data_IF_218344449836
#
_entry.id   IF_218344449836
#
_cell.length_a   1.000
_cell.length_b   1.000
_cell.length_c   1.000
_cell.angle_alpha   90.00
_cell.angle_beta   90.00
_cell.angle_gamma   90.00
#
_symmetry.space_group_name_H-M   'P 1'
#
loop_
_entity.id
_entity.type
_entity.pdbx_description
1 polymer ?
#
# COMPACT_ATOMS: atom_id res chain seq x y z
N UNK A 1 17.64 -11.50 15.89
CA UNK A 1 15.85 -11.45 15.29
C UNK A 1 15.62 -9.94 15.54
N UNK A 2 14.69 -9.57 14.20
CA UNK A 2 13.86 -8.20 14.36
C UNK A 2 12.51 -8.59 14.53
N UNK A 3 11.84 -7.06 14.95
CA UNK A 3 10.41 -7.46 15.05
C UNK A 3 9.76 -6.46 15.18
N UNK A 4 8.53 -6.15 14.73
CA UNK A 4 7.33 -5.25 14.51
C UNK A 4 6.41 -5.74 15.65
N UNK A 5 6.00 -4.85 16.14
CA UNK A 5 5.43 -4.81 17.71
C UNK A 5 4.11 -3.63 17.53
N UNK A 6 3.11 -3.75 16.61
CA UNK A 6 1.73 -2.82 16.40
C UNK A 6 0.61 -3.37 17.79
N UNK A 7 -0.12 -1.98 18.09
CA UNK A 7 -0.58 -2.45 19.33
C UNK A 7 -2.42 -2.56 18.00
N UNK A 8 -3.08 -3.44 18.62
CA UNK A 8 -4.38 -3.18 17.59
C UNK A 8 -5.45 -2.17 18.15
N UNK A 9 -5.03 -0.78 18.04
CA UNK A 9 -6.10 0.44 18.61
C UNK A 9 -6.66 0.86 17.57
N UNK A 10 -6.32 1.03 16.48
CA UNK A 10 -6.49 1.90 15.61
C UNK A 10 -6.08 0.92 14.05
N UNK A 11 -6.78 2.06 12.87
CA UNK A 11 -6.18 1.61 11.64
C UNK A 11 -4.22 1.73 11.60
N UNK A 12 -3.93 1.12 10.92
CA UNK A 12 -2.58 1.19 10.71
C UNK A 12 -2.26 2.48 9.42
N UNK A 13 -1.25 2.80 10.20
CA UNK A 13 -0.55 4.44 9.52
C UNK A 13 0.39 4.18 8.92
N UNK A 14 1.02 4.82 7.82
CA UNK A 14 2.30 4.97 7.22
C UNK A 14 3.31 5.00 8.17
N UNK A 15 3.53 5.40 9.51
CA UNK A 15 4.63 5.42 10.30
C UNK A 15 4.52 4.32 10.75
N UNK A 16 3.64 3.41 10.84
CA UNK A 16 3.27 2.17 11.46
C UNK A 16 4.43 0.76 10.43
N UNK A 17 3.63 0.98 9.18
CA UNK A 17 3.72 0.42 8.07
C UNK A 17 5.43 0.60 7.40
N UNK A 18 5.99 1.31 7.41
CA UNK A 18 7.17 1.92 7.45
C UNK A 18 8.49 1.49 8.64
N UNK A 19 7.66 1.43 9.60
CA UNK A 19 8.32 0.23 10.96
C UNK A 19 8.39 -0.94 10.24
N UNK A 20 7.40 -1.63 10.03
CA UNK A 20 7.56 -3.15 9.99
C UNK A 20 8.28 -3.32 8.22
N UNK A 21 8.14 -2.18 7.28
CA UNK A 21 8.78 -2.59 5.77
C UNK A 21 10.44 -2.52 6.71
N UNK A 22 11.42 -1.50 7.24
CA UNK A 22 12.42 -1.51 7.60
C UNK A 22 13.09 -2.25 8.46
N UNK A 23 12.22 -3.07 9.84
CA UNK A 23 12.26 -4.18 10.06
C UNK A 23 12.35 -5.57 9.33
N UNK A 24 11.60 -5.72 8.37
CA UNK A 24 11.43 -6.57 6.77
C UNK A 24 12.60 -6.78 6.41
N UNK A 25 13.16 -5.28 5.83
CA UNK A 25 14.40 -5.79 4.92
C UNK A 25 15.72 -5.45 5.75
N UNK A 26 15.96 -5.02 7.12
CA UNK A 26 17.27 -5.57 7.69
C UNK A 26 17.19 -6.97 8.42
N UNK A 27 15.97 -7.23 8.49
CA UNK A 27 15.60 -8.74 8.69
C UNK A 27 16.38 -9.71 7.47
N UNK A 28 15.66 -9.41 6.51
CA UNK A 28 16.14 -10.50 5.10
C UNK A 28 17.79 -10.03 4.86
N UNK A 29 18.39 -8.57 4.80
CA UNK A 29 19.88 -8.45 5.16
C UNK A 29 20.65 -9.10 5.78
N UNK A 30 20.17 -8.95 6.81
CA UNK A 30 20.76 -9.93 8.18
C UNK A 30 20.83 -11.23 8.37
N UNK A 31 20.02 -11.80 7.65
CA UNK A 31 19.11 -13.37 7.32
C UNK A 31 19.06 -14.05 8.76
N UNK A 32 18.02 -12.99 9.87
CA UNK A 32 17.31 -13.09 10.71
C UNK A 32 16.48 -13.06 10.53
N UNK A 33 15.48 -13.62 12.21
CA UNK A 33 14.19 -13.79 11.96
C UNK A 33 12.92 -12.69 11.80
N UNK A 34 11.99 -12.24 11.30
CA UNK A 34 11.05 -11.55 11.63
C UNK A 34 10.20 -11.82 12.70
N UNK A 35 9.82 -11.43 13.34
CA UNK A 35 8.65 -11.21 14.37
C UNK A 35 7.64 -10.50 14.45
N UNK A 36 6.54 -10.54 14.25
CA UNK A 36 5.25 -10.02 14.64
C UNK A 36 4.76 -10.06 16.25
N UNK A 37 4.55 -8.85 16.96
CA UNK A 37 4.23 -8.87 18.08
C UNK A 37 3.02 -8.08 18.04
N UNK A 38 1.94 -8.89 18.30
CA UNK A 38 0.87 -8.15 18.76
C UNK A 38 0.66 -7.83 19.98
N UNK A 39 0.67 -6.39 20.46
CA UNK A 39 0.71 -5.68 21.52
C UNK A 39 -0.87 -5.35 21.97
N UNK A 40 -1.50 -6.30 22.67
CA UNK A 40 -2.85 -6.32 22.88
C UNK A 40 -2.92 -6.30 24.28
N UNK A 41 -2.06 -6.25 25.23
CA UNK A 41 -2.26 -6.32 26.81
C UNK A 41 -3.18 -5.03 27.10
N UNK A 42 -3.30 -4.09 26.43
CA UNK A 42 -5.11 -3.16 27.03
C UNK A 42 -5.62 -3.86 26.27
N UNK A 43 -6.76 -4.33 26.82
CA UNK A 43 -8.01 -5.09 26.28
C UNK A 43 -9.07 -3.71 25.84
N UNK A 44 -8.81 -2.59 26.81
CA UNK A 44 -10.04 -1.59 26.98
C UNK A 44 -9.73 -1.19 25.34
N UNK A 45 -8.55 -0.20 24.79
CA UNK A 45 -7.89 0.28 24.06
C UNK A 45 -8.33 -0.80 22.39
N UNK A 46 -8.04 -2.26 22.61
CA UNK A 46 -7.90 -3.41 21.82
C UNK A 46 -9.36 -2.96 20.78
N UNK A 47 -9.01 -3.23 19.43
CA UNK A 47 -10.61 -2.55 18.68
C UNK A 47 -10.90 -4.09 17.62
N UNK A 48 -11.86 -4.78 18.24
CA UNK A 48 -11.96 -6.23 17.13
C UNK A 48 -11.56 -6.20 15.94
N UNK A 49 -10.47 -7.09 15.24
CA UNK A 49 -10.32 -7.56 14.16
C UNK A 49 -9.27 -6.57 13.72
N UNK A 50 -9.13 -5.64 14.38
CA UNK A 50 -7.27 -4.87 14.02
C UNK A 50 -6.03 -5.65 13.96
N UNK A 51 -5.82 -6.73 14.65
CA UNK A 51 -4.91 -7.60 14.42
C UNK A 51 -5.07 -8.52 13.41
N UNK A 52 -6.11 -8.59 12.87
CA UNK A 52 -6.21 -9.76 11.68
C UNK A 52 -5.98 -8.24 10.89
N UNK A 53 -6.43 -7.12 10.36
CA UNK A 53 -5.95 -6.55 9.17
C UNK A 53 -4.90 -5.49 9.14
N UNK A 54 -4.40 -6.35 10.28
CA UNK A 54 -2.81 -5.59 10.44
C UNK A 54 -1.67 -6.59 9.88
N UNK A 55 -2.30 -8.23 10.13
CA UNK A 55 -1.83 -9.32 9.24
C UNK A 55 -1.99 -9.14 7.83
N UNK A 56 -3.39 -9.09 7.61
CA UNK A 56 -3.66 -8.92 5.61
C UNK A 56 -2.98 -7.86 4.65
N UNK A 57 -2.79 -6.88 5.76
CA UNK A 57 -1.85 -5.26 5.41
C UNK A 57 -0.22 -6.08 5.03
N UNK A 58 -0.05 -6.79 6.14
CA UNK A 58 1.33 -6.83 6.21
C UNK A 58 1.52 -8.00 4.66
N UNK A 59 0.43 -9.02 4.59
CA UNK A 59 0.43 -9.74 3.40
C UNK A 59 0.49 -9.15 2.38
N UNK A 60 -0.35 -8.27 2.18
CA UNK A 60 -0.49 -7.30 0.78
C UNK A 60 0.49 -6.73 0.05
N UNK A 61 1.82 -6.52 1.41
CA UNK A 61 3.03 -5.60 0.88
C UNK A 61 3.75 -6.99 1.19
N UNK A 62 3.66 -8.04 0.74
CA UNK A 62 4.69 -9.35 0.42
C UNK A 62 5.44 -8.83 2.01
N UNK A 63 5.07 -8.88 3.06
CA UNK A 63 5.97 -8.59 4.26
C UNK A 63 5.58 -9.86 4.65
N UNK A 64 6.50 -10.97 4.65
CA UNK A 64 6.51 -12.33 5.34
C UNK A 64 7.03 -12.27 6.79
N UNK A 65 6.44 -13.45 7.94
CA UNK A 65 6.74 -13.14 9.01
C UNK A 65 7.23 -14.50 9.61
N UNK A 66 8.57 -14.85 10.00
CA UNK A 66 8.90 -16.19 10.97
C UNK A 66 8.29 -16.57 11.85
N UNK A 67 8.11 -15.50 12.75
CA UNK A 67 6.75 -15.57 14.24
C UNK A 67 5.59 -14.73 14.07
N UNK A 68 4.43 -15.12 14.81
CA UNK A 68 3.86 -14.01 15.50
C UNK A 68 2.94 -14.65 16.77
N UNK A 69 2.99 -13.76 17.84
CA UNK A 69 2.14 -14.23 18.64
C UNK A 69 1.52 -12.81 19.27
N UNK A 70 0.57 -13.07 20.34
CA UNK A 70 -0.35 -12.28 20.97
C UNK A 70 0.30 -11.61 22.38
N UNK A 71 0.81 -10.20 23.00
CA UNK A 71 1.76 -10.71 23.83
C UNK A 71 0.50 -10.95 25.01
N UNK A 72 -0.67 -10.81 25.20
CA UNK A 72 -1.72 -11.44 26.01
C UNK A 72 -1.47 -12.71 27.04
N UNK A 73 -0.88 -13.90 25.37
CA UNK A 73 -0.57 -15.09 25.94
C UNK A 73 0.53 -15.12 26.80
N UNK A 74 1.70 -14.03 26.90
CA UNK A 74 2.44 -13.94 28.12
C UNK A 74 2.12 -13.38 29.19
N UNK A 75 1.17 -12.78 29.71
CA UNK A 75 0.51 -12.13 31.03
C UNK A 75 1.00 -12.72 31.94
N UNK A 76 0.67 -14.41 32.23
CA UNK A 76 1.43 -14.86 33.64
C UNK A 76 3.06 -14.70 33.39
N UNK A 77 3.33 -14.91 32.14
CA UNK A 77 5.21 -14.53 33.18
C UNK A 77 5.54 -13.27 33.13
N UNK A 78 5.00 -12.47 32.67
CA UNK A 78 4.59 -10.64 32.79
C UNK A 78 4.55 -10.59 34.37
N UNK A 79 3.36 -11.15 34.67
CA UNK A 79 3.44 -10.83 36.37
C UNK A 79 4.17 -11.84 37.08
N UNK A 80 4.66 -13.18 37.05
CA UNK A 80 5.76 -13.55 37.84
C UNK A 80 7.00 -12.29 37.46
N UNK A 81 7.27 -11.72 36.50
CA UNK A 81 8.74 -10.93 36.29
C UNK A 81 8.41 -9.77 37.61
N UNK A 82 6.97 -9.13 37.38
CA UNK A 82 6.59 -8.34 38.19
C UNK A 82 6.62 -8.55 39.45
N UNK A 83 6.19 -9.85 39.82
CA UNK A 83 6.17 -9.61 41.48
C UNK A 83 7.86 -9.88 42.11
N UNK A 84 8.64 -10.56 40.76
CA UNK A 84 9.40 -11.36 41.27
C UNK A 84 10.30 -9.65 41.41
N UNK A 85 10.55 -8.96 40.33
CA UNK A 85 10.89 -7.36 40.57
C UNK A 85 10.40 -6.79 41.56
N UNK A 86 9.27 -6.43 42.33
CA UNK A 86 8.84 -5.69 43.24
C UNK A 86 9.20 -6.11 44.21
N UNK A 87 9.17 -7.65 44.79
CA UNK A 87 9.74 -8.17 45.71
C UNK A 87 11.72 -7.94 46.18
N UNK A 88 12.18 -8.27 44.75
CA UNK A 88 13.82 -7.76 45.03
C UNK A 88 13.90 -6.09 45.61
N UNK A 89 13.23 -5.14 44.88
CA UNK A 89 13.32 -3.72 44.86
C UNK A 89 12.84 -3.39 45.91
N UNK A 90 11.36 -4.06 46.98
CA UNK A 90 10.84 -3.19 48.02
C UNK A 90 11.75 -2.14 49.07
N UNK A 91 12.91 -2.72 49.17
CA UNK A 91 13.85 -2.24 50.13
C UNK A 91 14.50 -0.53 49.82
N UNK A 92 14.38 -0.53 48.28
CA UNK A 92 15.19 0.40 47.98
C UNK A 92 14.13 1.38 46.68
N UNK A 93 13.12 2.04 47.48
CA UNK A 93 12.53 2.91 46.93
C UNK A 93 12.11 2.95 44.98
N UNK A 94 11.79 2.07 45.04
CA UNK A 94 11.86 1.62 43.30
C UNK A 94 10.27 2.52 43.10
N UNK A 95 10.21 2.99 42.17
CA UNK A 95 8.62 3.50 41.23
C UNK A 95 8.25 2.29 40.79
N UNK A 96 7.16 1.93 41.38
CA UNK A 96 6.32 1.22 40.69
C UNK A 96 5.67 1.46 39.78
N UNK A 97 5.36 2.48 39.57
CA UNK A 97 4.38 3.18 38.30
C UNK A 97 4.82 2.65 37.07
N UNK A 98 6.20 2.12 36.80
CA UNK A 98 6.93 1.38 35.32
C UNK A 98 6.38 0.45 35.31
N UNK A 99 6.10 -0.51 36.22
CA UNK A 99 5.56 -2.08 36.30
C UNK A 99 3.82 -2.13 35.63
N UNK A 100 3.36 -1.28 37.23
CA UNK A 100 1.94 -1.35 36.92
C UNK A 100 1.35 -0.08 37.24
N UNK A 101 0.05 -0.16 36.25
CA UNK A 101 -0.98 1.51 36.29
C UNK A 101 -1.73 0.79 37.64
N UNK A 102 -2.91 1.74 37.94
CA UNK A 102 -3.75 2.26 38.33
C UNK A 102 -4.49 1.13 38.81
N UNK A 103 -4.68 0.22 37.94
CA UNK A 103 -5.84 -0.62 38.13
C UNK A 103 -5.37 -1.80 38.14
N UNK A 104 -3.97 -1.79 38.69
CA UNK A 104 -2.98 -3.11 38.35
C UNK A 104 -2.84 -3.65 37.45
N UNK A 105 -3.35 -3.31 36.23
CA UNK A 105 -2.87 -3.55 34.87
C UNK A 105 -1.04 -3.58 34.65
N UNK A 106 -0.31 -4.66 33.87
CA UNK A 106 1.05 -3.77 33.59
C UNK A 106 1.12 -2.76 32.93
N UNK A 107 2.01 -2.21 32.69
CA UNK A 107 2.50 -1.21 31.85
C UNK A 107 2.87 -2.14 30.46
N UNK A 108 2.44 -1.24 29.55
CA UNK A 108 3.09 -1.50 27.96
C UNK A 108 4.31 -1.72 28.13
N UNK A 109 5.55 -0.68 28.29
CA UNK A 109 6.64 -0.58 28.91
C UNK A 109 7.19 -1.93 29.09
N UNK A 110 6.97 -2.14 30.27
CA UNK A 110 7.05 -3.48 31.04
C UNK A 110 6.86 -4.42 30.33
N UNK A 111 5.25 -4.76 29.73
CA UNK A 111 5.08 -6.35 29.10
C UNK A 111 6.18 -6.35 27.77
N UNK A 112 6.75 -4.88 26.87
CA UNK A 112 7.40 -5.26 25.80
C UNK A 112 8.79 -5.04 26.19
N UNK A 113 9.25 -4.91 27.01
CA UNK A 113 10.44 -5.19 28.02
C UNK A 113 10.95 -6.74 28.21
N UNK A 114 9.90 -7.30 29.10
CA UNK A 114 9.72 -8.92 29.10
C UNK A 114 9.47 -9.36 27.85
N UNK A 115 8.95 -9.12 27.03
CA UNK A 115 8.72 -10.09 25.46
C UNK A 115 10.06 -9.73 24.91
N UNK A 116 10.61 -8.63 24.98
CA UNK A 116 11.90 -8.59 24.19
C UNK A 116 13.43 -9.22 24.91
N UNK A 117 13.45 -9.57 26.31
CA UNK A 117 14.03 -10.25 26.51
C UNK A 117 13.62 -11.64 26.57
N UNK A 118 12.69 -11.80 26.66
CA UNK A 118 12.39 -13.25 26.62
C UNK A 118 12.23 -14.15 24.98
N UNK A 119 12.58 -12.94 24.46
CA UNK A 119 12.55 -13.59 22.58
C UNK A 119 14.29 -12.94 22.08
N UNK A 120 15.21 -12.42 23.06
CA UNK A 120 16.53 -12.47 22.82
C UNK A 120 16.66 -11.02 21.73
N UNK A 121 15.91 -10.47 21.68
CA UNK A 121 15.80 -9.08 20.63
C UNK A 121 16.62 -7.76 21.00
N UNK A 122 17.86 -7.98 20.40
CA UNK A 122 19.16 -6.85 20.29
C UNK A 122 18.99 -5.74 19.35
N UNK A 123 17.99 -5.88 18.31
CA UNK A 123 18.29 -4.92 17.14
C UNK A 123 16.64 -4.39 17.17
N UNK A 124 16.69 -2.89 17.46
CA UNK A 124 15.05 -2.39 17.41
C UNK A 124 15.04 -1.75 16.66
N UNK A 125 14.61 -1.37 15.66
CA UNK A 125 14.20 -0.10 14.66
C UNK A 125 12.77 0.74 15.12
N UNK A 126 12.35 1.58 16.03
CA UNK A 126 11.34 2.54 15.94
C UNK A 126 11.59 3.92 15.85
N UNK A 127 10.23 4.58 15.61
CA UNK A 127 9.87 6.00 15.71
C UNK A 127 10.08 6.51 16.82
N UNK A 128 10.79 7.62 16.31
CA UNK A 128 11.71 8.55 17.12
C UNK A 128 10.67 8.66 18.70
N UNK A 129 9.69 8.64 18.77
CA UNK A 129 8.55 9.39 19.08
C UNK A 129 8.50 8.35 20.95
N UNK A 130 9.62 6.99 20.12
CA UNK A 130 9.57 5.63 21.26
C UNK A 130 10.70 5.83 22.24
N UNK A 131 11.53 7.13 21.95
CA UNK A 131 13.02 7.21 22.81
C UNK A 131 12.16 7.25 24.28
N UNK A 132 11.35 8.29 24.73
CA UNK A 132 11.00 7.81 26.50
C UNK A 132 10.44 6.73 27.07
N UNK A 133 9.71 6.05 25.73
CA UNK A 133 9.49 4.39 26.26
C UNK A 133 10.61 3.48 26.02
N UNK A 134 11.50 3.94 25.33
CA UNK A 134 12.56 2.86 25.60
C UNK A 134 13.60 3.29 26.46
N UNK A 135 13.90 4.49 27.05
CA UNK A 135 14.61 4.38 27.99
C UNK A 135 14.06 4.03 29.47
N UNK A 136 12.71 3.37 29.67
CA UNK A 136 11.85 2.96 30.60
C UNK A 136 12.11 1.62 29.94
N UNK A 137 12.36 1.17 28.73
CA UNK A 137 12.29 -0.55 28.90
C UNK A 137 13.62 -0.57 29.05
N UNK A 138 14.62 -0.19 28.42
CA UNK A 138 15.79 -0.54 28.99
C UNK A 138 16.13 -0.43 30.16
N UNK A 139 15.57 0.36 31.80
CA UNK A 139 16.01 0.32 32.84
C UNK A 139 15.04 -0.72 33.27
N UNK A 140 14.01 -1.34 32.53
CA UNK A 140 12.88 -2.40 33.06
C UNK A 140 14.04 -3.67 33.13
N UNK A 141 14.52 -3.77 31.33
CA UNK A 141 15.25 -5.15 31.48
C UNK A 141 16.48 -5.23 32.12
N UNK A 142 17.28 -4.07 32.86
CA UNK A 142 18.04 -4.13 33.81
C UNK A 142 18.27 -4.29 34.72
N UNK A 143 16.49 -4.11 35.48
CA UNK A 143 16.04 -4.04 36.70
C UNK A 143 16.12 -5.85 36.93
N UNK A 144 15.34 -6.34 36.12
CA UNK A 144 15.18 -7.37 35.68
C UNK A 144 16.22 -8.63 35.93
N UNK A 145 17.66 -8.10 35.42
CA UNK A 145 19.09 -8.83 35.84
C UNK A 145 19.44 -8.83 33.91
N UNK A 146 19.24 -8.45 33.07
CA UNK A 146 19.39 -8.34 31.65
C UNK A 146 20.35 -7.45 31.25
N UNK A 147 21.56 -8.42 30.65
CA UNK A 147 22.43 -7.02 30.46
C UNK A 147 23.05 -7.25 29.22
N UNK A 148 22.74 -8.28 28.49
CA UNK A 148 22.72 -7.85 26.69
C UNK A 148 22.48 -6.78 26.43
N UNK A 149 23.33 -6.23 25.23
CA UNK A 149 22.95 -4.96 24.93
C UNK A 149 22.15 -5.04 23.70
N UNK A 150 20.84 -3.67 23.43
CA UNK A 150 20.18 -4.05 23.01
C UNK A 150 20.41 -2.77 22.07
N UNK A 151 20.63 -2.56 20.62
CA UNK A 151 20.61 -1.67 19.55
C UNK A 151 19.39 -0.90 19.13
N UNK A 152 19.29 0.35 18.94
CA UNK A 152 18.00 1.27 19.11
C UNK A 152 18.31 1.83 18.08
N UNK A 153 17.48 1.69 17.00
CA UNK A 153 17.34 3.16 15.59
C UNK A 153 15.78 3.60 15.70
N UNK A 154 15.96 5.04 15.90
CA UNK A 154 15.05 5.93 16.04
C UNK A 154 15.04 6.44 14.34
N UNK A 155 13.57 6.04 13.60
CA UNK A 155 13.34 6.73 12.27
C UNK A 155 12.80 8.25 12.43
N UNK A 156 12.58 8.89 11.49
CA UNK A 156 12.29 9.87 11.91
C UNK A 156 10.77 10.05 11.56
N UNK A 157 9.75 10.78 12.25
CA UNK A 157 8.22 11.04 12.53
C UNK A 157 7.76 11.11 11.11
N UNK A 158 6.77 10.88 10.53
CA UNK A 158 6.15 10.99 9.35
C UNK A 158 4.88 12.13 9.55
N UNK A 159 5.22 13.44 9.46
CA UNK A 159 4.04 14.34 9.71
C UNK A 159 3.25 13.83 8.66
N UNK A 160 1.59 14.87 9.19
CA UNK A 160 0.64 14.42 8.70
C UNK A 160 -0.27 13.03 8.09
N UNK A 161 -0.53 12.34 9.31
CA UNK A 161 -0.24 10.71 9.14
C UNK A 161 -1.82 10.48 8.24
N UNK A 162 -1.88 9.26 7.51
CA UNK A 162 -2.93 8.68 6.52
C UNK A 162 -2.68 7.41 6.97
N UNK A 163 -4.21 6.45 6.69
CA UNK A 163 -3.89 5.50 7.08
C UNK A 163 -3.76 4.42 6.29
N UNK A 164 -3.55 3.03 6.03
CA UNK A 164 -3.37 2.61 5.17
C UNK A 164 -4.47 2.44 3.94
N UNK A 165 -5.76 2.19 4.85
CA UNK A 165 -7.09 2.02 4.47
C UNK A 165 -7.39 2.80 3.52
N UNK A 166 -6.73 4.39 3.89
CA UNK A 166 -7.35 5.57 3.19
C UNK A 166 -6.45 5.19 1.79
N UNK A 167 -5.25 5.40 1.59
CA UNK A 167 -4.98 4.71 0.59
C UNK A 167 -5.09 3.79 -0.69
N UNK A 168 -5.61 2.66 -0.12
CA UNK A 168 -6.30 1.38 -0.92
C UNK A 168 -7.35 2.20 -0.93
N UNK A 169 -8.12 2.99 -0.31
CA UNK A 169 -9.58 3.61 -0.82
C UNK A 169 -9.34 4.13 -2.22
N UNK A 170 -7.86 5.47 -1.77
CA UNK A 170 -7.89 6.16 -3.31
C UNK A 170 -7.60 5.53 -4.02
N UNK A 171 -6.99 3.92 -4.31
CA UNK A 171 -6.63 3.18 -5.62
C UNK A 171 -4.92 3.00 -5.37
N UNK A 172 -4.25 3.69 -4.71
CA UNK A 172 -2.96 3.80 -4.28
C UNK A 172 -2.56 1.74 -3.82
N UNK A 173 -1.64 1.62 -4.73
CA UNK A 173 -0.79 0.08 -5.17
C UNK A 173 0.00 -0.31 -4.36
N UNK A 174 0.25 -1.28 -3.20
CA UNK A 174 0.75 -1.82 -1.90
C UNK A 174 2.49 -1.10 -2.78
N UNK A 175 3.00 -1.82 -3.76
CA UNK A 175 4.29 -1.91 -4.52
C UNK A 175 4.66 0.02 -4.11
N UNK A 176 3.58 1.06 -4.86
CA UNK A 176 3.88 2.38 -4.89
C UNK A 176 4.23 2.96 -3.80
N UNK A 177 3.33 2.61 -2.28
CA UNK A 177 3.40 2.86 -1.17
C UNK A 177 4.51 2.22 -0.79
N UNK A 178 5.08 1.23 -0.78
CA UNK A 178 6.17 0.71 -0.26
C UNK A 178 7.77 1.60 -0.85
N UNK A 179 7.38 1.85 -2.33
CA UNK A 179 8.30 2.46 -2.67
C UNK A 179 8.52 3.57 -1.98
N UNK A 180 7.42 4.19 -1.82
CA UNK A 180 7.44 5.55 -1.32
C UNK A 180 7.97 5.74 0.11
N UNK A 181 7.90 4.90 0.98
CA UNK A 181 7.97 4.65 2.55
C UNK A 181 9.60 4.51 2.44
N UNK A 182 10.13 3.58 1.73
CA UNK A 182 11.63 3.37 1.83
C UNK A 182 12.28 4.54 1.29
N UNK A 183 11.58 5.48 0.50
CA UNK A 183 12.67 6.52 -0.58
C UNK A 183 12.15 7.60 0.29
N UNK A 184 11.21 7.79 1.14
CA UNK A 184 11.23 8.71 1.93
C UNK A 184 12.51 9.09 3.29
N UNK A 185 13.18 9.96 2.86
CA UNK A 185 14.44 10.57 4.01
C UNK A 185 15.60 9.84 3.38
N UNK A 186 15.37 8.62 1.91
CA UNK A 186 16.67 8.07 1.59
C UNK A 186 17.66 8.85 0.42
N UNK A 187 18.03 9.98 0.73
CA UNK A 187 19.25 10.42 -0.20
C UNK A 187 19.70 9.50 -1.27
N UNK A 188 20.16 8.45 -0.76
CA UNK A 188 21.60 7.51 -1.15
C UNK A 188 20.20 6.29 -1.91
N UNK A 189 19.40 6.63 -2.30
CA UNK A 189 18.32 5.39 -3.09
C UNK A 189 19.49 5.46 -4.40
N UNK A 190 19.50 4.45 -5.40
CA UNK A 190 20.06 4.38 -6.70
C UNK A 190 19.55 4.92 -7.55
N UNK A 191 17.71 5.08 -7.67
CA UNK A 191 16.55 4.94 -8.24
C UNK A 191 15.14 5.81 -6.96
N UNK A 192 14.51 6.22 -8.22
CA UNK A 192 13.44 6.45 -7.36
C UNK A 192 12.28 5.67 -7.35
N UNK A 193 12.58 4.68 -8.17
CA UNK A 193 11.28 3.67 -8.77
C UNK A 193 12.15 2.40 -8.29
N UNK A 194 11.64 1.59 -7.68
CA UNK A 194 11.93 0.30 -7.04
C UNK A 194 11.08 -0.79 -6.75
N UNK A 195 11.49 -1.92 -6.96
CA UNK A 195 10.53 -2.85 -5.77
C UNK A 195 11.35 -3.23 -4.58
N UNK A 196 10.53 -4.12 -3.59
CA UNK A 196 10.68 -4.40 -2.65
C UNK A 196 12.50 -5.54 -2.59
N UNK A 197 12.46 -6.24 -3.53
CA UNK A 197 13.34 -7.65 -4.02
C UNK A 197 14.43 -6.34 -3.86
N UNK A 198 14.61 -5.33 -4.92
CA UNK A 198 15.79 -4.34 -5.21
C UNK A 198 16.18 -3.80 -3.96
N UNK A 199 15.06 -3.21 -3.10
CA UNK A 199 15.12 -2.69 -1.67
C UNK A 199 16.17 -3.19 -0.95
N UNK A 200 15.87 -4.69 -0.96
CA UNK A 200 16.50 -5.81 0.23
C UNK A 200 18.25 -5.51 -0.57
N UNK A 201 18.58 -5.21 -1.77
CA UNK A 201 19.90 -5.24 -2.07
C UNK A 201 20.60 -4.09 -1.38
N UNK A 202 19.58 -2.92 -1.80
CA UNK A 202 20.54 -1.75 -1.25
C UNK A 202 20.47 -0.43 -0.15
N UNK A 203 19.22 -1.35 0.07
CA UNK A 203 18.83 -0.55 1.31
C UNK A 203 19.67 -0.26 2.69
N UNK A 204 20.22 0.79 2.67
CA UNK A 204 21.16 0.84 4.24
C UNK A 204 20.23 1.93 5.33
N UNK A 205 19.98 1.20 6.19
CA UNK A 205 19.35 1.96 7.37
C UNK A 205 20.05 3.06 7.77
N UNK A 206 21.76 3.25 7.73
CA UNK A 206 22.44 4.19 7.92
C UNK A 206 22.24 5.62 7.20
N UNK A 207 21.78 5.14 5.78
CA UNK A 207 21.50 6.51 5.03
C UNK A 207 19.92 7.24 5.40
N UNK A 208 19.28 6.83 6.32
CA UNK A 208 17.96 7.53 6.62
C UNK A 208 18.32 9.03 6.87
N UNK A 209 17.92 9.99 6.91
CA UNK A 209 17.83 11.50 7.40
C UNK A 209 17.47 11.02 8.34
N UNK A 210 18.04 12.64 9.65
CA UNK A 210 17.30 12.36 10.90
C UNK A 210 16.14 13.29 11.15
N UNK A 211 15.57 14.31 10.06
CA UNK A 211 14.58 15.08 10.17
C UNK A 211 13.11 14.50 9.93
N UNK A 212 12.38 15.38 10.46
CA UNK A 212 10.71 14.63 10.58
C UNK A 212 10.99 14.91 8.92
N UNK A 213 9.86 14.03 8.38
CA UNK A 213 9.55 13.85 7.16
C UNK A 213 8.11 14.82 7.02
N UNK A 214 7.76 15.11 5.77
CA UNK A 214 6.20 15.42 5.35
C UNK A 214 5.59 14.58 4.18
N UNK A 215 4.62 14.30 4.58
CA UNK A 215 3.91 12.92 3.65
C UNK A 215 3.26 14.25 2.41
N UNK A 216 3.74 13.36 1.12
CA UNK A 216 3.78 14.20 0.14
C UNK A 216 2.59 13.24 -1.21
N UNK A 217 1.45 13.93 -0.89
CA UNK A 217 0.56 12.68 -1.85
C UNK A 217 0.98 12.97 -3.50
N UNK A 218 1.66 13.62 -4.06
CA UNK A 218 1.52 13.84 -5.52
C UNK A 218 3.09 13.33 -5.69
N UNK A 219 4.23 13.19 -4.73
CA UNK A 219 4.82 11.91 -4.77
C UNK A 219 4.79 10.81 -4.76
N UNK A 220 4.05 10.37 -4.04
CA UNK A 220 3.17 9.28 -3.89
C UNK A 220 2.24 8.95 -5.52
N UNK A 221 1.70 9.52 -5.72
CA UNK A 221 0.85 9.31 -7.11
C UNK A 221 1.55 9.38 -8.04
N UNK A 222 2.76 10.01 -8.18
CA UNK A 222 3.77 9.64 -9.15
C UNK A 222 4.55 8.46 -9.46
N UNK A 223 5.37 8.48 -8.36
CA UNK A 223 5.29 6.81 -7.94
C UNK A 223 4.29 5.36 -8.63
N UNK A 224 3.42 5.54 -7.90
CA UNK A 224 2.04 4.96 -8.89
C UNK A 224 1.84 4.98 -9.72
N UNK A 225 2.00 5.94 -10.41
CA UNK A 225 1.64 5.95 -11.82
C UNK A 225 2.57 5.32 -12.26
N UNK A 226 4.18 5.58 -12.09
CA UNK A 226 5.11 4.59 -12.59
C UNK A 226 5.28 3.30 -12.19
N UNK A 227 4.47 2.58 -10.68
CA UNK A 227 4.44 1.11 -11.05
C UNK A 227 3.08 0.21 -11.70
N UNK A 228 1.99 1.01 -11.56
CA UNK A 228 1.03 0.73 -12.62
C UNK A 228 1.79 0.74 -14.19
N UNK A 229 2.44 1.41 -14.78
CA UNK A 229 3.01 1.62 -16.04
C UNK A 229 3.48 -0.13 -16.29
N UNK A 230 4.50 -0.32 -15.15
CA UNK A 230 5.48 -0.97 -14.97
C UNK A 230 4.97 -2.55 -15.01
N UNK A 231 3.62 -2.77 -14.37
CA UNK A 231 2.58 -4.00 -14.04
C UNK A 231 2.34 -4.74 -14.75
N UNK A 232 2.25 -5.85 -15.02
CA UNK A 232 2.33 -7.04 -16.27
C UNK A 232 0.48 -6.55 -16.73
N UNK A 233 -0.03 -5.96 -18.02
CA UNK A 233 -1.09 -5.80 -18.47
C UNK A 233 -2.56 -6.75 -18.42
N UNK A 234 -1.98 -8.36 -17.93
CA UNK A 234 -3.05 -8.73 -17.47
C UNK A 234 -3.77 -8.81 -15.87
N UNK A 235 -2.39 -8.57 -15.23
CA UNK A 235 -2.52 -8.57 -14.02
C UNK A 235 -2.93 -6.80 -13.54
N UNK A 236 -2.85 -6.11 -13.97
CA UNK A 236 -3.26 -4.58 -14.07
C UNK A 236 -5.22 -4.69 -14.50
N UNK A 237 -5.40 -5.44 -15.48
CA UNK A 237 -6.72 -5.16 -16.17
C UNK A 237 -7.75 -6.64 -15.07
N UNK A 238 -7.14 -7.37 -14.11
CA UNK A 238 -7.81 -7.87 -13.13
C UNK A 238 -8.21 -7.07 -11.90
N UNK A 239 -7.85 -6.09 -11.68
CA UNK A 239 -8.21 -5.03 -10.71
C UNK A 239 -9.23 -4.45 -11.16
N UNK A 240 -9.24 -4.72 -12.32
CA UNK A 240 -10.83 -4.15 -12.71
C UNK A 240 -11.98 -5.04 -13.12
N UNK A 241 -11.24 -6.35 -12.91
CA UNK A 241 -12.28 -7.09 -13.09
C UNK A 241 -12.54 -7.86 -14.90
N UNK A 242 -11.23 -7.55 -15.35
CA UNK A 242 -11.66 -8.36 -16.72
C UNK A 242 -10.42 -9.78 -16.85
N UNK A 243 -9.47 -9.46 -16.50
CA UNK A 243 -8.24 -10.56 -16.88
C UNK A 243 -7.65 -10.81 -17.97
N UNK A 244 -8.09 -9.69 -18.78
CA UNK A 244 -7.53 -9.76 -20.11
C UNK A 244 -6.25 -8.74 -20.38
N UNK A 245 -5.57 -8.94 -21.40
CA UNK A 245 -4.18 -8.21 -21.43
C UNK A 245 -4.11 -7.05 -22.46
N UNK A 246 -5.38 -7.11 -23.53
CA UNK A 246 -5.06 -5.65 -24.06
C UNK A 246 -6.52 -4.72 -23.60
N UNK A 247 -7.13 -4.81 -22.64
CA UNK A 247 -8.08 -4.48 -20.95
C UNK A 247 -6.72 -3.50 -20.50
N UNK A 248 -5.41 -4.29 -20.31
CA UNK A 248 -4.48 -3.62 -19.23
C UNK A 248 -3.94 -2.96 -20.23
N UNK A 249 -3.53 -3.07 -21.35
CA UNK A 249 -2.77 -2.08 -22.49
C UNK A 249 -3.85 -0.82 -22.71
N UNK A 250 -5.39 -0.95 -22.50
CA UNK A 250 -6.33 -0.01 -22.77
C UNK A 250 -5.81 0.83 -21.38
N UNK A 251 -5.89 0.50 -20.55
CA UNK A 251 -6.12 0.98 -18.97
C UNK A 251 -4.53 2.23 -19.39
N UNK A 252 -3.39 1.30 -19.89
CA UNK A 252 -1.95 2.34 -19.69
C UNK A 252 -1.86 3.52 -21.03
N UNK A 253 -2.66 3.28 -21.35
CA UNK A 253 -2.90 3.91 -22.71
C UNK A 253 -3.65 5.95 -21.81
N UNK A 254 -4.61 5.55 -20.73
CA UNK A 254 -4.98 6.66 -20.04
C UNK A 254 -3.90 7.16 -18.88
N UNK A 255 -2.78 6.83 -18.68
CA UNK A 255 -1.89 6.86 -17.83
C UNK A 255 -1.28 8.39 -18.00
N UNK A 256 -1.60 9.02 -19.23
CA UNK A 256 -1.45 10.45 -19.42
C UNK A 256 -2.24 11.32 -18.37
N UNK A 257 -3.38 10.95 -18.21
CA UNK A 257 -3.92 11.44 -17.36
C UNK A 257 -4.66 10.84 -15.77
N UNK A 258 -3.96 9.82 -15.44
CA UNK A 258 -4.32 9.09 -14.16
C UNK A 258 -2.93 8.83 -13.62
N UNK A 259 -2.99 8.36 -12.64
CA UNK A 259 -2.37 7.72 -11.02
C UNK A 259 -2.91 7.24 -10.45
N UNK A 260 -3.69 6.57 -10.36
CA UNK A 260 -4.57 5.70 -9.07
C UNK A 260 -5.58 4.25 -10.16
N UNK A 261 -5.60 3.53 -9.19
CA UNK A 261 -6.50 2.13 -9.79
C UNK A 261 -7.61 3.05 -10.32
N UNK A 262 -8.79 3.27 -9.12
CA UNK A 262 -9.75 4.29 -9.38
C UNK A 262 -9.74 4.86 -10.97
N UNK A 263 -9.13 5.55 -10.98
CA UNK A 263 -9.09 6.65 -11.89
C UNK A 263 -9.13 5.58 -13.08
N UNK A 264 -8.00 5.03 -13.14
CA UNK A 264 -8.19 4.16 -14.88
C UNK A 264 -9.42 3.30 -14.68
N UNK A 265 -9.71 2.93 -13.31
CA UNK A 265 -11.16 1.49 -13.53
C UNK A 265 -12.20 2.47 -14.12
N UNK A 266 -11.93 3.95 -13.57
CA UNK A 266 -13.28 4.73 -13.90
C UNK A 266 -13.46 4.73 -15.37
N UNK A 267 -11.95 5.07 -16.46
CA UNK A 267 -12.10 5.25 -17.55
C UNK A 267 -12.47 4.08 -18.17
N UNK A 268 -11.63 3.11 -18.09
CA UNK A 268 -11.94 1.66 -18.41
C UNK A 268 -13.25 1.18 -18.42
N UNK A 269 -14.36 1.32 -16.92
CA UNK A 269 -15.20 1.02 -17.23
C UNK A 269 -16.46 2.16 -18.21
N UNK A 270 -16.11 3.31 -18.03
CA UNK A 270 -17.37 4.18 -18.76
C UNK A 270 -16.85 3.66 -20.47
N UNK A 271 -15.75 2.92 -20.82
CA UNK A 271 -15.80 2.75 -22.36
C UNK A 271 -16.90 1.85 -22.42
N UNK A 272 -17.46 1.06 -21.50
CA UNK A 272 -18.08 -0.24 -21.93
C UNK A 272 -19.45 0.05 -21.08
N UNK A 273 -19.87 0.93 -20.67
CA UNK A 273 -21.33 1.75 -20.41
C UNK A 273 -21.79 2.24 -21.81
N UNK A 274 -23.22 2.24 -21.75
CA UNK A 274 -24.35 2.05 -22.95
C UNK A 274 -23.98 3.76 -23.39
N UNK A 275 -24.23 4.24 -24.54
CA UNK A 275 -23.72 5.64 -24.99
C UNK A 275 -24.99 6.49 -25.18
N UNK A 276 -25.13 7.24 -24.58
CA UNK A 276 -26.45 8.30 -24.90
C UNK A 276 -26.47 8.93 -26.46
N UNK A 277 -27.17 8.59 -26.69
CA UNK A 277 -27.45 9.22 -28.39
C UNK A 277 -28.39 10.19 -28.38
N UNK A 278 -28.95 10.89 -27.34
CA UNK A 278 -29.90 12.06 -27.56
C UNK A 278 -29.08 13.34 -27.18
N UNK A 279 -27.62 13.36 -27.50
CA UNK A 279 -26.44 13.90 -27.10
C UNK A 279 -26.70 15.05 -28.68
N UNK A 280 -25.74 16.18 -28.86
CA UNK A 280 -24.74 16.44 -30.32
C UNK A 280 -24.60 15.35 -31.37
N UNK A 281 -24.38 13.98 -31.21
CA UNK A 281 -23.76 13.34 -31.76
C UNK A 281 -24.52 12.34 -32.22
N UNK A 282 -25.86 12.32 -31.50
CA UNK A 282 -26.52 11.17 -31.46
C UNK A 282 -26.99 10.46 -32.80
N UNK A 283 -27.83 11.58 -34.08
CA UNK A 283 -27.78 10.78 -35.26
C UNK A 283 -26.48 10.11 -35.80
N UNK A 284 -25.98 11.01 -35.93
CA UNK A 284 -24.46 10.05 -36.46
C UNK A 284 -23.93 8.79 -36.17
N UNK A 285 -24.27 8.72 -34.36
CA UNK A 285 -23.96 7.54 -33.32
C UNK A 285 -24.59 6.39 -33.73
N UNK A 286 -25.97 6.61 -33.98
CA UNK A 286 -27.00 5.45 -34.53
C UNK A 286 -26.78 4.66 -35.52
N UNK A 287 -26.33 6.00 -37.15
CA UNK A 287 -25.74 5.32 -38.18
C UNK A 287 -24.47 4.56 -37.92
N UNK A 288 -23.66 4.98 -37.25
CA UNK A 288 -22.23 4.06 -36.71
C UNK A 288 -22.73 2.79 -36.13
N UNK A 289 -23.25 2.73 -35.79
CA UNK A 289 -23.58 1.41 -34.20
C UNK A 289 -23.91 0.56 -35.43
N UNK A 290 -25.13 0.89 -36.27
CA UNK A 290 -25.62 0.00 -37.32
C UNK A 290 -24.41 -0.29 -37.57
N UNK A 291 -23.77 -0.09 -38.57
CA UNK A 291 -22.88 -0.14 -39.47
C UNK A 291 -22.10 -0.77 -39.02
N UNK A 292 -21.51 -0.63 -38.03
CA UNK A 292 -20.77 -1.95 -36.88
C UNK A 292 -21.05 -2.93 -36.56
N UNK A 293 -22.58 -2.88 -36.16
CA UNK A 293 -23.24 -4.37 -35.86
C UNK A 293 -23.51 -5.23 -36.91
N UNK A 294 -23.13 -4.81 -38.22
CA UNK A 294 -23.18 -5.49 -39.81
C UNK A 294 -21.79 -5.51 -40.30
N UNK A 295 -20.71 -5.00 -39.56
CA UNK A 295 -19.60 -5.10 -40.45
C UNK A 295 -18.18 -6.13 -40.30
N UNK A 296 -18.42 -6.44 -41.57
CA UNK A 296 -17.13 -7.50 -41.42
C UNK A 296 -15.91 -7.06 -40.20
N UNK A 297 -15.13 -8.25 -39.51
CA UNK A 297 -14.13 -7.77 -38.91
C UNK A 297 -12.77 -6.98 -39.40
N UNK A 298 -12.34 -6.48 -38.98
CA UNK A 298 -11.24 -5.41 -39.54
C UNK A 298 -10.08 -5.58 -38.34
N UNK A 299 -8.49 -5.80 -38.94
CA UNK A 299 -7.03 -5.94 -38.36
C UNK A 299 -7.05 -4.77 -37.49
N UNK A 300 -7.02 -3.63 -38.66
CA UNK A 300 -6.38 -2.07 -38.44
C UNK A 300 -7.73 -1.07 -38.64
N UNK A 301 -7.35 -0.05 -37.99
CA UNK A 301 -8.43 1.14 -37.29
C UNK A 301 -8.81 1.91 -38.92
N UNK A 302 -7.34 2.05 -39.91
CA UNK A 302 -7.68 2.71 -41.13
C UNK A 302 -8.94 2.00 -41.51
N UNK A 303 -8.90 0.92 -41.52
CA UNK A 303 -9.74 0.12 -42.58
C UNK A 303 -11.23 0.00 -42.33
N UNK A 304 -11.64 -0.19 -40.75
CA UNK A 304 -12.97 0.21 -40.02
C UNK A 304 -12.78 1.33 -40.24
N UNK A 305 -12.09 2.68 -40.41
CA UNK A 305 -12.65 3.18 -40.08
C UNK A 305 -12.85 4.07 -41.61
N UNK A 306 -12.20 3.61 -42.47
CA UNK A 306 -12.55 3.70 -44.15
C UNK A 306 -13.82 3.12 -44.68
N UNK A 307 -14.16 1.77 -43.96
CA UNK A 307 -15.88 1.36 -43.88
C UNK A 307 -16.70 2.14 -43.55
N UNK A 308 -16.88 2.08 -42.35
CA UNK A 308 -17.83 3.60 -41.94
C UNK A 308 -17.95 4.61 -42.80
N UNK A 309 -17.09 5.16 -42.70
CA UNK A 309 -16.65 6.58 -43.92
C UNK A 309 -17.00 6.21 -45.28
N UNK A 310 -16.85 5.07 -45.91
CA UNK A 310 -17.89 4.36 -46.70
C UNK A 310 -19.09 4.38 -46.76
N UNK A 311 -19.80 3.51 -45.94
CA UNK A 311 -21.20 3.24 -45.97
C UNK A 311 -21.82 4.27 -45.03
N UNK A 312 -21.20 4.70 -44.62
CA UNK A 312 -22.27 6.13 -43.61
C UNK A 312 -22.21 7.51 -44.65
N UNK A 313 -21.60 7.93 -45.26
CA UNK A 313 -21.41 9.38 -46.13
C UNK A 313 -20.49 10.05 -45.04
N UNK A 314 -20.41 9.37 -43.99
CA UNK A 314 -20.28 10.66 -42.95
C UNK A 314 -18.67 11.36 -42.67
N UNK A 315 -17.76 12.60 -43.08
CA UNK A 315 -16.63 12.50 -43.20
C UNK A 315 -16.43 14.11 -42.18
N UNK A 316 -15.05 13.72 -41.55
CA UNK A 316 -14.49 15.27 -40.68
C UNK A 316 -15.07 14.89 -39.29
N UNK A 317 -14.98 16.11 -38.85
CA UNK A 317 -15.86 15.94 -37.69
C UNK A 317 -16.94 15.13 -37.35
N UNK A 318 -18.32 15.15 -38.20
CA UNK A 318 -19.40 14.31 -38.24
C UNK A 318 -19.05 12.72 -38.02
N UNK A 319 -17.71 12.19 -39.08
CA UNK A 319 -17.48 10.48 -38.49
C UNK A 319 -16.80 10.38 -36.98
N UNK A 320 -15.19 11.51 -36.93
CA UNK A 320 -14.59 10.94 -36.09
C UNK A 320 -15.07 11.12 -34.51
N UNK A 321 -15.61 12.63 -34.39
CA UNK A 321 -15.80 12.94 -33.03
C UNK A 321 -17.25 11.40 -32.53
N UNK A 322 -18.12 11.39 -33.38
CA UNK A 322 -19.30 10.51 -32.89
C UNK A 322 -18.35 8.96 -32.52
N UNK A 323 -17.65 8.86 -33.54
CA UNK A 323 -17.16 7.33 -33.39
C UNK A 323 -16.17 7.07 -32.23
N UNK A 324 -15.69 8.54 -31.65
CA UNK A 324 -14.73 8.54 -30.41
C UNK A 324 -15.83 8.61 -29.56
N UNK A 325 -16.76 9.22 -29.15
CA UNK A 325 -17.68 8.97 -28.29
C UNK A 325 -18.02 7.09 -27.99
N UNK A 326 -18.11 6.69 -29.53
CA UNK A 326 -18.91 5.22 -29.21
C UNK A 326 -17.74 4.25 -28.78
N UNK A 327 -16.58 4.72 -29.37
CA UNK A 327 -15.19 3.71 -28.85
C UNK A 327 -15.04 4.10 -27.67
N UNK A 328 -15.11 5.08 -26.75
CA UNK A 328 -14.63 6.26 -25.57
C UNK A 328 -15.77 6.27 -24.57
N UNK A 329 -16.65 6.65 -24.88
CA UNK A 329 -17.69 7.26 -24.19
C UNK A 329 -17.51 8.77 -24.10
N UNK A 330 -16.38 9.72 -24.19
CA UNK A 330 -16.10 11.13 -24.26
C UNK A 330 -15.54 11.16 -25.54
N UNK A 331 -16.02 12.40 -26.19
CA UNK A 331 -15.50 13.06 -27.39
C UNK A 331 -14.13 13.61 -27.19
N UNK A 332 -13.85 14.03 -25.63
CA UNK A 332 -12.28 14.66 -25.33
C UNK A 332 -11.21 13.50 -24.86
N UNK A 333 -11.43 12.21 -25.24
CA UNK A 333 -10.76 11.13 -24.76
C UNK A 333 -9.56 11.53 -25.46
N UNK A 334 -8.04 11.86 -24.87
CA UNK A 334 -6.94 12.49 -25.18
C UNK A 334 -6.46 11.16 -26.12
N UNK A 335 -6.24 9.67 -25.90
CA UNK A 335 -5.72 8.63 -26.47
C UNK A 335 -6.48 8.40 -27.74
N UNK A 336 -5.20 8.36 -29.12
CA UNK A 336 -6.06 8.09 -30.04
C UNK A 336 -6.63 6.90 -30.50
N UNK A 337 -7.68 7.23 -31.29
CA UNK A 337 -9.03 5.55 -31.88
C UNK A 337 -7.99 4.42 -32.06
N UNK A 338 -6.68 5.21 -33.16
CA UNK A 338 -5.75 4.26 -33.63
C UNK A 338 -5.04 3.30 -32.44
N UNK A 339 -4.68 3.76 -31.18
CA UNK A 339 -4.19 3.01 -30.10
C UNK A 339 -5.26 1.97 -29.21
N UNK A 340 -6.52 2.75 -29.44
CA UNK A 340 -7.82 2.14 -28.87
C UNK A 340 -8.15 0.92 -29.35
N UNK A 341 -8.69 1.08 -30.73
CA UNK A 341 -9.59 0.12 -31.58
C UNK A 341 -8.91 -1.57 -31.22
N UNK A 342 -7.31 -1.17 -31.48
CA UNK A 342 -6.87 -2.59 -31.55
C UNK A 342 -7.16 -3.33 -30.27
N UNK A 343 -7.66 -2.37 -29.20
CA UNK A 343 -7.32 -3.14 -27.81
C UNK A 343 -8.84 -3.36 -27.55
N UNK A 344 -10.23 -2.68 -28.40
CA UNK A 344 -11.31 -3.04 -27.56
C UNK A 344 -12.37 -3.61 -28.84
N UNK A 345 -11.40 -3.71 -30.36
CA UNK A 345 -11.85 -4.74 -31.44
C UNK A 345 -12.70 -5.80 -31.41
N UNK A 346 -12.07 -6.65 -30.28
CA UNK A 346 -13.21 -7.93 -30.17
C UNK A 346 -14.31 -7.62 -28.84
N UNK A 347 -14.27 -7.08 -28.95
CA UNK A 347 -15.63 -5.66 -27.51
C UNK A 347 -15.88 -5.10 -28.77
N UNK A 348 -16.23 -4.88 -29.87
CA UNK A 348 -16.64 -3.30 -30.51
C UNK A 348 -18.36 -3.19 -30.49
N UNK A 349 -18.75 -4.86 -30.31
CA UNK A 349 -20.06 -4.45 -30.23
C UNK A 349 -21.02 -3.90 -29.12
N UNK A 350 -20.39 -4.25 -28.05
CA UNK A 350 -20.36 -3.77 -26.41
C UNK A 350 -19.64 -2.82 -26.13
N UNK A 351 -18.89 -1.85 -26.88
CA UNK A 351 -18.02 -0.71 -26.49
C UNK A 351 -19.13 0.42 -26.87
N UNK A 352 -19.42 -0.39 -28.29
CA UNK A 352 -20.17 0.63 -29.80
C UNK A 352 -21.60 0.74 -29.42
N UNK A 353 -22.34 -0.19 -28.09
CA UNK A 353 -23.82 0.17 -27.51
C UNK A 353 -24.03 1.32 -27.09
#
# INVERSE_FOLDING_TARGET
MLRFAPSPTGDMDISNLRVAILNYIVAKQKNEKFLVRIADTDKIKNIEGKDTEIMMILEKFAIGHDLVYHQSQHLNIHQQLALRLLKEKKSKNFDSSIIMNSDNTLTENFASACDDMLSEINFIICEETELINTEKQIYIKSSLGYTEPTEYIYIPTIENKITIKELFEQGFIPDAILNYLILLDNPKAPKEIFTLPEAIEWFDLNNISKESVKFDINKLRFINHEHIKMMDDKELSKLFGFADSDIGKLAKLYLGECATINELEGKIRYIFTPKDFDKEWGEQMRVIEKIIFNAPYFEEFDEFKKYIAKESGLKGDNLLKPLRVLLTGDEKSKPKLSEIYPLVKSYILEVAS
#
